data_IF_931362115212
#
_entry.id   IF_931362115212
#
_cell.length_a   1.000
_cell.length_b   1.000
_cell.length_c   1.000
_cell.angle_alpha   90.00
_cell.angle_beta   90.00
_cell.angle_gamma   90.00
#
_symmetry.space_group_name_H-M   'P 1'
#
loop_
_entity.id
_entity.type
_entity.pdbx_description
1 polymer ?
#
# COMPACT_ATOMS: atom_id res chain seq x y z
N UNK A 1 20.34 -24.26 -11.90
CA UNK A 1 19.66 -24.04 -10.79
C UNK A 1 20.28 -22.44 -10.55
N UNK A 2 19.71 -21.79 -10.06
CA UNK A 2 20.09 -20.28 -9.34
C UNK A 2 19.67 -21.03 -7.97
N UNK A 3 20.40 -20.73 -7.05
CA UNK A 3 20.29 -21.39 -5.33
C UNK A 3 20.29 -19.39 -5.15
N UNK A 4 18.69 -19.44 -4.81
CA UNK A 4 18.99 -17.35 -3.92
C UNK A 4 18.71 -18.23 -2.31
N UNK A 5 19.52 -17.01 -1.93
CA UNK A 5 20.43 -16.99 -0.72
C UNK A 5 18.67 -17.18 0.62
N UNK A 6 19.25 -18.03 2.12
CA UNK A 6 17.62 -17.82 2.31
C UNK A 6 17.85 -16.22 3.22
N UNK A 7 16.64 -15.77 3.10
CA UNK A 7 15.81 -14.71 3.74
C UNK A 7 15.45 -14.64 5.03
N UNK A 8 16.11 -14.16 6.28
CA UNK A 8 15.76 -13.66 7.53
C UNK A 8 14.01 -13.50 7.14
N UNK A 9 13.04 -13.97 7.81
CA UNK A 9 11.31 -13.53 8.16
C UNK A 9 11.60 -13.72 9.69
N UNK A 10 10.50 -12.71 10.29
CA UNK A 10 10.07 -12.89 11.65
C UNK A 10 8.47 -13.34 11.39
N UNK A 11 8.13 -14.10 12.49
CA UNK A 11 7.11 -14.92 12.57
C UNK A 11 6.38 -14.32 14.01
N UNK A 12 5.83 -13.22 14.16
CA UNK A 12 5.30 -12.96 15.34
C UNK A 12 4.15 -13.45 16.04
N UNK A 13 3.61 -14.21 15.58
CA UNK A 13 2.33 -14.79 15.98
C UNK A 13 2.10 -16.03 14.94
N UNK A 14 1.92 -17.18 16.08
CA UNK A 14 1.18 -18.55 14.81
C UNK A 14 0.12 -18.84 16.04
N UNK A 15 -1.41 -18.82 15.49
CA UNK A 15 -2.28 -19.57 16.15
C UNK A 15 -2.77 -20.71 15.24
N UNK A 16 -3.07 -21.65 15.68
CA UNK A 16 -3.72 -23.10 15.17
C UNK A 16 -5.07 -23.13 15.61
N UNK A 17 -5.80 -22.64 14.72
CA UNK A 17 -7.40 -22.33 14.88
C UNK A 17 -8.69 -24.04 14.84
N UNK A 18 -8.25 -24.41 13.66
CA UNK A 18 -8.61 -25.79 13.72
C UNK A 18 -7.65 -26.94 13.44
N UNK A 19 -7.77 -28.44 14.06
CA UNK A 19 -7.31 -29.17 13.00
C UNK A 19 -7.77 -30.45 12.78
N UNK A 20 -8.37 -30.97 11.54
CA UNK A 20 -9.16 -31.64 11.20
C UNK A 20 -8.78 -32.51 9.79
N UNK A 21 -7.64 -33.50 10.15
CA UNK A 21 -6.96 -34.25 8.96
C UNK A 21 -7.42 -34.74 7.91
N UNK A 22 -6.61 -34.47 7.08
CA UNK A 22 -5.20 -33.68 6.63
C UNK A 22 -5.17 -32.44 6.70
N UNK A 23 -6.13 -31.75 6.74
CA UNK A 23 -6.00 -30.02 7.36
C UNK A 23 -5.78 -29.37 8.35
N UNK A 24 -4.92 -28.72 8.45
CA UNK A 24 -4.99 -27.70 9.48
C UNK A 24 -5.29 -26.37 9.16
N UNK A 25 -5.96 -25.45 10.31
CA UNK A 25 -6.31 -24.06 10.06
C UNK A 25 -5.54 -23.18 10.37
N UNK A 26 -4.45 -22.02 10.61
CA UNK A 26 -3.88 -21.06 11.85
C UNK A 26 -3.82 -19.60 11.11
N UNK A 27 -4.13 -18.91 12.06
CA UNK A 27 -3.56 -17.31 11.72
C UNK A 27 -2.37 -17.05 11.68
N UNK A 28 -1.51 -16.38 11.04
CA UNK A 28 -0.23 -16.38 10.75
C UNK A 28 -0.27 -14.64 11.15
N UNK A 29 0.50 -14.28 12.34
CA UNK A 29 1.38 -12.87 11.90
C UNK A 29 2.81 -12.66 11.56
N UNK A 30 3.24 -12.33 10.56
CA UNK A 30 5.00 -12.33 10.03
C UNK A 30 5.41 -11.32 9.06
N UNK A 31 6.45 -10.76 9.34
CA UNK A 31 7.17 -9.85 9.00
C UNK A 31 6.94 -9.72 7.55
N UNK A 32 7.03 -8.77 6.64
CA UNK A 32 6.92 -8.34 5.28
C UNK A 32 8.42 -9.54 4.58
N UNK A 33 7.57 -9.84 2.95
CA UNK A 33 8.27 -10.71 2.23
C UNK A 33 8.82 -12.41 3.12
N UNK A 34 7.17 -12.82 3.96
CA UNK A 34 6.89 -13.62 4.23
C UNK A 34 6.22 -14.46 3.24
N UNK A 35 6.63 -15.64 2.72
CA UNK A 35 6.16 -16.83 1.95
C UNK A 35 5.31 -17.76 2.90
N UNK A 36 3.94 -17.74 2.51
CA UNK A 36 2.89 -18.38 3.43
C UNK A 36 3.14 -19.62 2.91
N UNK A 37 3.25 -20.42 1.83
CA UNK A 37 3.55 -21.06 1.37
C UNK A 37 4.86 -22.10 1.52
N UNK A 38 5.81 -21.17 1.45
CA UNK A 38 7.22 -21.56 2.44
C UNK A 38 6.96 -22.39 3.89
N UNK A 39 6.59 -21.27 4.59
CA UNK A 39 5.96 -21.81 6.13
C UNK A 39 5.00 -22.84 5.81
N UNK A 40 4.08 -23.23 5.04
CA UNK A 40 2.93 -24.22 4.81
C UNK A 40 4.57 -25.66 4.80
N UNK A 41 4.91 -25.51 3.86
CA UNK A 41 6.01 -26.43 3.60
C UNK A 41 7.12 -26.89 4.68
N UNK A 42 7.78 -26.28 4.91
CA UNK A 42 8.83 -26.02 6.28
C UNK A 42 8.26 -26.63 7.27
N UNK A 43 7.05 -26.17 7.36
CA UNK A 43 5.72 -27.46 9.24
C UNK A 43 5.44 -28.82 8.78
N UNK A 44 5.32 -28.31 7.64
CA UNK A 44 5.28 -30.19 6.62
C UNK A 44 6.65 -30.85 6.73
N UNK A 45 7.57 -30.26 6.58
CA UNK A 45 9.18 -31.05 6.67
C UNK A 45 9.43 -31.17 7.87
N UNK A 46 8.76 -30.24 9.09
CA UNK A 46 9.65 -30.53 10.59
C UNK A 46 8.57 -31.01 11.18
N UNK A 47 7.51 -31.93 10.43
CA UNK A 47 6.40 -32.65 11.26
C UNK A 47 6.74 -34.23 10.49
N UNK A 48 7.53 -34.49 9.17
CA UNK A 48 8.01 -35.58 8.66
C UNK A 48 7.18 -36.02 7.69
N UNK A 49 5.74 -35.03 7.48
CA UNK A 49 4.44 -35.73 6.69
C UNK A 49 4.39 -34.37 5.18
N UNK A 50 5.13 -33.64 5.05
CA UNK A 50 5.21 -32.83 4.25
C UNK A 50 3.75 -32.19 4.22
N UNK A 51 3.76 -30.87 3.29
CA UNK A 51 2.56 -30.01 3.53
C UNK A 51 2.76 -29.48 2.39
N UNK A 52 1.09 -28.26 2.10
CA UNK A 52 0.95 -27.35 0.83
C UNK A 52 -0.13 -26.44 1.63
N UNK A 53 0.00 -25.17 0.86
CA UNK A 53 -1.32 -24.16 1.16
C UNK A 53 -2.05 -24.49 0.40
N UNK A 54 -3.14 -25.07 0.80
CA UNK A 54 -4.70 -25.07 0.20
C UNK A 54 -5.59 -23.88 -0.14
N UNK A 55 -5.59 -23.06 0.90
CA UNK A 55 -6.14 -21.68 0.72
C UNK A 55 -5.53 -20.58 1.55
N UNK A 56 -5.56 -19.84 1.20
CA UNK A 56 -4.66 -18.53 1.46
C UNK A 56 -5.96 -17.03 2.06
N UNK A 57 -6.08 -16.69 2.84
CA UNK A 57 -6.96 -15.61 2.91
C UNK A 57 -6.05 -14.50 3.51
N UNK A 58 -5.81 -13.29 3.25
CA UNK A 58 -5.19 -12.04 3.94
C UNK A 58 -5.70 -11.01 5.24
N UNK A 59 -5.91 -11.09 6.20
CA UNK A 59 -6.94 -10.59 6.82
C UNK A 59 -6.16 -9.23 7.44
N UNK A 60 -5.10 -8.58 6.99
CA UNK A 60 -4.76 -7.36 7.45
C UNK A 60 -3.02 -7.29 6.75
N UNK A 61 -3.03 -5.64 6.69
CA UNK A 61 -2.08 -5.30 5.87
C UNK A 61 -1.56 -4.15 6.65
N UNK A 62 -0.42 -3.53 7.62
CA UNK A 62 -0.29 -2.86 7.87
C UNK A 62 -2.11 -2.35 8.88
N UNK A 63 -2.37 -1.16 8.84
CA UNK A 63 -3.43 -0.59 9.34
C UNK A 63 -4.92 -0.87 8.54
N UNK A 64 -4.61 -1.32 7.17
CA UNK A 64 -5.88 -1.98 6.39
C UNK A 64 -6.00 -3.16 7.30
N UNK A 65 -7.31 -3.61 7.47
CA UNK A 65 -8.09 -4.73 7.49
C UNK A 65 -9.34 -5.47 6.75
N UNK A 66 -9.20 -6.21 6.31
CA UNK A 66 -10.61 -7.15 5.36
C UNK A 66 -11.56 -6.92 5.49
N UNK A 67 -11.96 -6.82 6.99
CA UNK A 67 -13.67 -6.15 7.03
C UNK A 67 -13.81 -4.84 7.28
N UNK A 68 -12.69 -4.07 6.14
CA UNK A 68 -12.92 -2.93 5.96
C UNK A 68 -13.24 -2.49 4.38
N UNK A 69 -12.31 -3.31 4.04
CA UNK A 69 -12.34 -3.55 2.17
C UNK A 69 -13.88 -3.55 1.75
N UNK A 70 -14.03 -3.01 0.65
CA UNK A 70 -14.79 -3.11 -0.41
C UNK A 70 -14.43 -4.46 -1.23
N UNK A 71 -15.95 -4.72 -1.36
CA UNK A 71 -16.18 -6.26 -2.31
C UNK A 71 -16.04 -5.92 -3.91
N UNK A 72 -15.40 -6.40 -5.20
CA UNK A 72 -14.78 -6.15 -6.37
C UNK A 72 -16.42 -5.70 -6.61
N UNK A 73 -17.39 -6.76 -6.42
CA UNK A 73 -18.71 -6.68 -7.38
C UNK A 73 -19.11 -5.56 -6.98
N UNK A 74 -19.03 -4.75 -5.37
CA UNK A 74 -19.88 -3.56 -5.19
C UNK A 74 -19.19 -2.08 -6.30
N UNK A 75 -17.60 -2.85 -6.23
CA UNK A 75 -17.23 -1.70 -7.06
C UNK A 75 -17.54 -1.42 -8.76
N UNK A 76 -17.85 -2.76 -9.49
CA UNK A 76 -18.34 -3.00 -10.31
C UNK A 76 -19.86 -2.61 -10.97
N UNK A 77 -20.53 -2.87 -9.72
CA UNK A 77 -21.98 -1.96 -10.11
C UNK A 77 -21.91 -0.75 -10.06
N UNK A 78 -20.77 0.00 -9.35
CA UNK A 78 -21.02 1.15 -9.23
C UNK A 78 -20.02 1.85 -10.89
N UNK A 79 -19.13 1.10 -11.13
CA UNK A 79 -18.47 1.35 -12.27
C UNK A 79 -19.58 0.93 -13.70
N UNK A 80 -20.08 0.30 -13.13
CA UNK A 80 -21.18 -0.58 -14.35
C UNK A 80 -21.88 0.12 -15.11
N UNK A 81 -21.83 0.96 -16.47
CA UNK A 81 -22.89 1.39 -17.36
C UNK A 81 -23.50 2.36 -17.07
N UNK A 82 -24.67 2.28 -18.08
CA UNK A 82 -25.57 3.11 -18.50
C UNK A 82 -26.59 3.81 -16.91
N UNK A 83 -26.58 2.43 -16.67
CA UNK A 83 -27.54 3.01 -15.38
C UNK A 83 -26.46 3.27 -13.76
N UNK A 84 -25.34 3.21 -14.06
CA UNK A 84 -24.62 3.96 -13.11
C UNK A 84 -25.12 4.94 -12.25
N UNK A 85 -25.19 4.61 -10.67
CA UNK A 85 -26.47 5.17 -9.37
C UNK A 85 -25.35 6.39 -9.10
N UNK A 86 -25.28 7.34 -9.47
CA UNK A 86 -24.30 8.40 -9.16
C UNK A 86 -23.97 8.68 -7.58
N UNK A 87 -25.03 8.32 -7.05
CA UNK A 87 -25.09 8.12 -5.72
C UNK A 87 -23.97 7.23 -4.76
N UNK A 88 -23.98 5.90 -5.89
CA UNK A 88 -22.83 5.12 -5.53
C UNK A 88 -21.51 5.28 -5.34
N UNK A 89 -21.41 5.65 -6.84
CA UNK A 89 -19.65 6.61 -6.62
C UNK A 89 -19.75 7.32 -5.79
N UNK A 90 -20.26 8.23 -5.68
CA UNK A 90 -20.17 9.26 -4.78
C UNK A 90 -19.69 8.79 -3.24
N UNK A 91 -20.73 7.53 -2.90
CA UNK A 91 -20.22 6.97 -1.43
C UNK A 91 -19.05 6.14 -1.60
N UNK A 92 -18.79 5.69 -2.53
CA UNK A 92 -17.46 4.99 -2.81
C UNK A 92 -16.33 6.04 -3.09
N UNK A 93 -16.19 7.24 -3.47
CA UNK A 93 -15.20 7.96 -3.66
C UNK A 93 -15.28 8.54 -2.09
N UNK A 94 -15.88 8.95 -1.23
CA UNK A 94 -15.96 9.42 0.23
C UNK A 94 -14.96 8.49 0.56
N UNK A 95 -14.90 6.72 0.05
CA UNK A 95 -14.53 5.77 0.89
C UNK A 95 -12.92 5.78 0.78
N UNK A 96 -12.52 6.50 -0.52
CA UNK A 96 -11.13 6.89 -0.85
C UNK A 96 -9.99 7.10 0.82
N UNK A 97 -9.24 6.24 0.77
CA UNK A 97 -8.42 6.62 1.87
C UNK A 97 -7.41 7.25 1.41
N UNK A 98 -7.32 8.98 2.05
CA UNK A 98 -5.95 9.78 1.15
C UNK A 98 -4.61 9.02 2.11
N UNK A 99 -3.79 9.63 0.61
CA UNK A 99 -2.74 8.82 0.98
C UNK A 99 -1.65 9.40 2.08
N UNK A 100 -2.07 10.25 2.65
CA UNK A 100 -1.66 10.82 3.85
C UNK A 100 -1.85 10.14 4.88
N UNK A 101 -3.09 9.36 5.14
CA UNK A 101 -3.47 8.77 6.05
C UNK A 101 -3.29 7.24 6.03
N UNK A 102 -2.37 6.90 5.10
CA UNK A 102 -2.02 5.24 4.68
C UNK A 102 -0.96 5.10 5.77
N UNK A 103 0.08 5.90 6.38
CA UNK A 103 0.72 5.18 6.91
C UNK A 103 0.70 6.38 8.64
N UNK A 104 0.23 5.74 9.05
CA UNK A 104 -0.19 6.16 10.42
C UNK A 104 1.00 6.03 11.56
N UNK A 105 1.07 6.64 12.16
CA UNK A 105 2.38 7.13 13.07
C UNK A 105 3.37 7.69 12.50
N UNK A 106 3.11 8.09 10.80
CA UNK A 106 4.60 8.91 10.29
C UNK A 106 4.29 10.23 10.36
N UNK A 107 5.28 11.02 10.88
CA UNK A 107 5.68 12.15 11.40
C UNK A 107 4.89 12.83 10.27
N UNK A 108 4.13 14.01 10.33
CA UNK A 108 3.60 14.30 8.89
C UNK A 108 4.67 16.29 9.79
N UNK A 109 4.72 16.95 7.88
CA UNK A 109 5.10 18.30 7.76
C UNK A 109 4.52 18.89 7.08
N UNK A 110 3.78 19.86 7.26
CA UNK A 110 3.32 21.23 6.08
C UNK A 110 4.40 21.66 5.35
N UNK A 111 4.81 21.89 4.31
CA UNK A 111 5.79 22.76 3.49
C UNK A 111 4.79 24.18 2.71
N UNK A 112 5.74 24.90 2.71
CA UNK A 112 5.44 25.82 1.45
C UNK A 112 5.44 25.72 0.39
N UNK A 113 4.99 26.33 -1.15
CA UNK A 113 4.97 26.42 -2.25
C UNK A 113 6.39 26.10 -3.02
N UNK A 114 7.35 27.29 -2.25
CA UNK A 114 8.63 27.44 -2.43
C UNK A 114 9.15 25.77 -2.16
N UNK A 115 9.41 25.68 -1.08
CA UNK A 115 9.77 24.42 -0.78
C UNK A 115 9.71 22.53 -1.06
N UNK A 116 7.45 23.12 -1.37
CA UNK A 116 7.15 22.53 -2.49
C UNK A 116 7.77 22.04 -3.84
N UNK A 117 8.17 23.37 -4.34
CA UNK A 117 9.28 23.21 -5.66
C UNK A 117 10.29 22.27 -5.67
N UNK A 118 10.80 22.71 -4.58
CA UNK A 118 12.41 22.01 -4.36
C UNK A 118 11.98 20.51 -4.16
N UNK A 119 11.37 20.69 -3.43
CA UNK A 119 10.95 18.86 -3.48
C UNK A 119 10.87 18.23 -4.76
N UNK A 120 10.02 18.60 -4.83
CA UNK A 120 9.51 17.77 -6.61
C UNK A 120 10.81 17.78 -7.76
N UNK A 121 11.75 18.70 -7.37
CA UNK A 121 12.98 18.83 -8.30
C UNK A 121 14.09 17.59 -7.43
N UNK A 122 13.61 16.60 -6.60
CA UNK A 122 14.44 16.25 -5.73
C UNK A 122 15.28 16.53 -4.60
N UNK A 123 15.47 18.04 -4.50
CA UNK A 123 15.72 18.79 -3.32
C UNK A 123 15.85 18.60 -1.97
N UNK A 124 16.18 18.79 -1.17
CA UNK A 124 16.55 18.67 -0.08
C UNK A 124 16.16 20.24 0.96
N UNK A 125 15.03 19.89 2.19
CA UNK A 125 14.83 21.19 2.69
C UNK A 125 15.06 20.98 4.23
N UNK A 126 15.34 22.30 4.49
CA UNK A 126 15.87 22.26 6.24
C UNK A 126 14.15 22.43 6.62
N UNK A 127 14.00 21.20 7.81
CA UNK A 127 12.76 20.97 8.54
C UNK A 127 12.23 22.35 9.51
N UNK A 128 11.15 22.66 10.23
CA UNK A 128 11.00 23.85 11.28
C UNK A 128 12.00 23.00 12.35
N UNK A 129 11.94 24.41 13.19
CA UNK A 129 12.97 23.90 14.96
C UNK A 129 12.25 23.22 15.58
N UNK A 130 12.35 21.68 15.55
CA UNK A 130 12.13 20.90 16.11
C UNK A 130 12.95 19.76 16.43
N UNK A 131 13.02 18.84 17.21
CA UNK A 131 13.71 17.26 17.07
C UNK A 131 13.49 16.74 16.25
N UNK A 132 14.46 16.42 15.40
CA UNK A 132 14.33 15.69 13.93
C UNK A 132 15.44 14.21 14.37
N UNK A 133 15.24 12.96 15.00
CA UNK A 133 15.69 11.52 14.82
C UNK A 133 16.76 11.76 13.30
N UNK A 134 18.01 11.38 13.23
CA UNK A 134 18.67 11.35 11.96
C UNK A 134 18.00 9.22 11.75
N UNK A 135 17.15 9.54 10.96
CA UNK A 135 16.94 8.32 9.82
C UNK A 135 15.52 7.83 10.12
N UNK A 136 14.36 9.27 10.73
CA UNK A 136 13.38 9.03 10.78
C UNK A 136 12.56 8.86 9.33
N UNK A 137 11.69 8.58 9.53
CA UNK A 137 10.71 8.95 8.02
C UNK A 137 9.41 10.09 8.18
N UNK A 138 9.44 11.00 7.24
CA UNK A 138 8.50 11.76 7.35
C UNK A 138 7.75 11.79 6.40
N UNK A 139 6.39 12.23 6.51
CA UNK A 139 5.27 12.59 5.40
C UNK A 139 5.55 14.19 5.00
N UNK A 140 5.61 14.44 3.62
CA UNK A 140 5.58 15.84 3.17
C UNK A 140 4.02 15.91 2.87
N UNK A 141 3.24 17.10 3.80
CA UNK A 141 2.18 17.75 3.08
C UNK A 141 2.79 18.78 2.07
N UNK A 142 1.48 19.27 1.33
CA UNK A 142 1.76 20.53 0.44
C UNK A 142 0.15 21.00 0.23
N UNK A 143 -0.88 22.13 0.33
CA UNK A 143 -1.80 22.16 0.36
C UNK A 143 -2.76 21.06 1.04
N UNK A 144 -2.41 20.57 2.12
CA UNK A 144 -2.78 19.38 2.51
C UNK A 144 -3.22 17.66 1.87
N UNK A 145 -2.29 17.77 0.73
CA UNK A 145 -1.63 16.37 0.25
C UNK A 145 -0.48 16.14 0.13
N UNK A 146 -0.24 14.75 0.20
CA UNK A 146 0.57 13.98 0.47
C UNK A 146 2.02 14.05 -0.67
N UNK A 147 2.84 15.02 -0.50
CA UNK A 147 4.06 15.60 -1.90
C UNK A 147 5.24 14.60 -1.90
N UNK A 148 5.67 14.13 -0.48
CA UNK A 148 6.49 12.88 -0.25
C UNK A 148 6.73 12.70 0.64
N UNK A 149 7.39 11.73 0.83
CA UNK A 149 8.09 10.59 2.07
C UNK A 149 9.41 11.32 1.82
N UNK A 150 9.92 11.41 3.04
CA UNK A 150 11.66 12.14 3.13
C UNK A 150 12.15 11.23 4.85
N UNK A 151 14.11 11.26 4.33
CA UNK A 151 14.17 10.47 5.59
C UNK A 151 15.02 11.81 6.28
N UNK A 152 14.99 12.19 7.72
CA UNK A 152 15.67 13.04 8.56
C UNK A 152 16.79 12.26 8.09
N UNK A 153 18.00 13.37 7.62
CA UNK A 153 19.30 13.24 7.51
C UNK A 153 20.17 14.21 8.24
N UNK A 154 21.73 13.91 8.53
CA UNK A 154 22.78 14.80 9.21
C UNK A 154 23.21 15.67 7.87
N UNK A 155 23.40 16.91 7.99
CA UNK A 155 23.99 17.72 7.02
C UNK A 155 24.67 18.70 7.35
N UNK A 156 26.61 18.32 7.87
CA UNK A 156 27.02 19.32 8.93
C UNK A 156 26.56 19.23 10.28
N UNK A 157 26.48 20.37 10.65
CA UNK A 157 25.84 20.78 12.08
C UNK A 157 24.37 20.95 11.92
N UNK A 158 23.35 20.75 10.61
CA UNK A 158 22.15 20.79 10.84
C UNK A 158 21.44 19.41 10.29
N UNK A 159 20.16 19.28 10.09
CA UNK A 159 19.11 18.30 9.74
C UNK A 159 18.30 19.16 8.45
N UNK A 160 18.46 17.78 7.64
CA UNK A 160 17.53 18.06 6.35
C UNK A 160 16.63 16.79 5.98
N UNK A 161 15.35 17.19 5.60
CA UNK A 161 14.61 16.01 4.99
C UNK A 161 14.96 16.21 3.53
N UNK A 162 14.99 14.51 3.46
CA UNK A 162 15.64 14.48 1.80
C UNK A 162 14.41 13.26 1.23
N UNK A 163 14.03 14.14 -0.02
CA UNK A 163 12.60 13.13 -0.49
C UNK A 163 13.33 11.92 -0.67
N UNK A 164 12.70 10.64 -0.47
CA UNK A 164 13.09 9.76 -1.11
C UNK A 164 12.01 9.20 -2.15
N UNK A 165 10.49 9.70 -1.83
CA UNK A 165 9.72 9.25 -2.80
C UNK A 165 8.81 10.82 -3.11
N UNK A 166 8.74 10.77 -3.88
CA UNK A 166 7.74 12.55 -4.72
C UNK A 166 6.84 11.56 -5.37
N UNK A 167 5.52 12.49 -4.93
CA UNK A 167 4.48 11.57 -5.60
C UNK A 167 4.30 13.07 -6.57
N UNK A 168 3.37 12.76 -7.69
CA UNK A 168 3.54 14.23 -8.81
C UNK A 168 1.91 14.56 -8.42
N UNK A 169 1.78 15.32 -7.92
CA UNK A 169 0.64 16.53 -7.77
C UNK A 169 0.77 16.91 -8.44
N UNK A 170 0.55 17.15 -10.04
CA UNK A 170 0.46 18.06 -10.86
C UNK A 170 -0.29 19.07 -10.06
N UNK A 171 -0.15 20.59 -10.78
CA UNK A 171 -1.13 21.55 -10.28
C UNK A 171 -2.34 21.48 -10.39
N UNK A 172 -2.57 20.70 -11.84
CA UNK A 172 -3.12 20.56 -13.28
C UNK A 172 -4.46 19.96 -12.97
N UNK A 173 -4.19 19.29 -11.70
CA UNK A 173 -5.59 17.71 -10.97
C UNK A 173 -6.34 18.41 -10.98
N UNK A 174 -6.44 19.97 -10.14
CA UNK A 174 -7.48 20.79 -9.54
C UNK A 174 -8.61 21.23 -11.15
N UNK A 175 -7.85 21.19 -12.25
CA UNK A 175 -8.35 21.85 -13.34
C UNK A 175 -9.01 20.72 -14.41
N UNK A 176 -8.57 19.85 -14.44
CA UNK A 176 -8.89 18.76 -15.21
C UNK A 176 -9.74 17.85 -14.88
N UNK A 177 -10.69 18.17 -13.72
CA UNK A 177 -11.69 17.73 -13.37
C UNK A 177 -13.21 18.65 -13.91
N UNK A 178 -12.84 19.25 -14.51
CA UNK A 178 -13.45 20.19 -15.47
C UNK A 178 -14.01 20.40 -16.65
N UNK A 179 -13.31 19.14 -17.45
CA UNK A 179 -13.27 18.62 -19.03
C UNK A 179 -13.76 17.47 -19.23
N UNK A 180 -15.42 17.98 -19.50
CA UNK A 180 -16.55 16.65 -19.99
C UNK A 180 -16.72 15.69 -20.99
N UNK A 181 -15.16 15.83 -21.76
CA UNK A 181 -14.59 15.05 -22.70
C UNK A 181 -13.68 13.49 -22.57
N UNK A 182 -13.39 13.34 -21.31
CA UNK A 182 -12.70 12.23 -21.14
C UNK A 182 -13.51 10.92 -21.05
N UNK A 183 -13.85 10.54 -22.87
CA UNK A 183 -14.29 9.27 -22.71
C UNK A 183 -13.23 8.03 -22.27
N UNK A 184 -13.29 7.05 -21.84
CA UNK A 184 -13.00 6.32 -21.45
C UNK A 184 -12.90 5.39 -22.80
N UNK A 185 -11.77 4.82 -23.14
CA UNK A 185 -11.63 3.77 -23.95
C UNK A 185 -11.44 2.38 -23.24
N UNK A 186 -12.75 1.89 -23.33
CA UNK A 186 -12.39 0.80 -23.09
C UNK A 186 -11.76 -0.42 -23.22
N UNK A 187 -10.30 -0.68 -22.87
CA UNK A 187 -9.67 -1.91 -23.81
C UNK A 187 -10.25 -3.13 -23.49
N UNK A 188 -10.99 -3.50 -24.72
CA UNK A 188 -11.54 -4.69 -25.10
C UNK A 188 -10.35 -6.04 -24.55
N UNK A 189 -10.33 -6.67 -23.10
CA UNK A 189 -9.65 -8.21 -22.80
C UNK A 189 -10.25 -9.23 -23.88
N UNK A 190 -10.08 -9.62 -25.22
CA UNK A 190 -10.25 -10.81 -25.41
C UNK A 190 -10.11 -11.95 -24.76
N UNK A 191 -11.08 -12.90 -24.79
CA UNK A 191 -10.94 -14.14 -24.04
C UNK A 191 -10.60 -15.32 -24.96
N UNK A 192 -9.33 -15.61 -25.07
CA UNK A 192 -9.16 -17.22 -25.40
C UNK A 192 -9.00 -17.90 -24.43
N UNK A 193 -10.35 -18.85 -24.49
CA UNK A 193 -10.78 -19.93 -24.01
C UNK A 193 -11.29 -20.43 -25.20
N UNK A 194 -10.92 -21.01 -26.05
CA UNK A 194 -10.85 -22.14 -27.24
C UNK A 194 -9.99 -22.59 -28.04
N UNK A 195 -9.47 -23.50 -27.36
CA UNK A 195 -8.62 -24.98 -27.60
C UNK A 195 -7.58 -26.03 -27.44
N UNK A 196 -7.82 -26.75 -26.81
CA UNK A 196 -7.94 -27.99 -26.55
C UNK A 196 -8.05 -28.86 -25.43
#
# INVERSE_FOLDING_TARGET
>A
MVELPPRAVTIYRLEVEKVEMPRVTFTVQCSQGTYIRTLAADLGAALGCGAHLEVLRRLQVGAFRVEEALELATLEEAAGGRDARPTLAEALLARIIPLSNCLPGVRQVTVSLGEAAKLRQGQEIIPPPENWPPGELVQILAAGQLLALARVRLRGAGVVLAPIRVFGVSPDSAARDQDPERTCVAGTVADERKNL
#
